data_IF_442940058528
#
_entry.id   IF_442940058528
#
_cell.length_a   1.000
_cell.length_b   1.000
_cell.length_c   1.000
_cell.angle_alpha   90.00
_cell.angle_beta   90.00
_cell.angle_gamma   90.00
#
_symmetry.space_group_name_H-M   'P 1'
#
loop_
_entity.id
_entity.type
_entity.pdbx_description
1 polymer ?
#
# COMPACT_ATOMS: atom_id res chain seq x y z
N UNK A 1 -0.46 0.68 9.29
CA UNK A 1 0.08 1.30 11.03
C UNK A 1 0.05 -0.30 11.99
N UNK A 2 0.88 0.41 13.24
CA UNK A 2 1.26 -0.77 13.92
C UNK A 2 -0.01 -1.83 14.52
N UNK A 3 0.01 -3.12 14.76
CA UNK A 3 -1.19 -3.67 15.29
C UNK A 3 -1.78 -3.91 16.89
N UNK A 4 -0.58 -3.19 17.43
CA UNK A 4 -0.48 -2.97 18.80
C UNK A 4 -1.43 -1.70 19.59
N UNK A 5 -2.51 -1.61 18.27
CA UNK A 5 -3.31 -0.39 19.16
C UNK A 5 -2.86 1.34 19.01
N UNK A 6 -1.80 1.43 18.74
CA UNK A 6 -1.03 2.73 18.36
C UNK A 6 -1.70 3.29 17.56
N UNK A 7 -2.04 4.64 17.77
CA UNK A 7 -3.03 5.65 16.88
C UNK A 7 -1.96 6.04 15.38
N UNK A 8 -2.92 5.80 14.42
CA UNK A 8 -2.31 6.19 13.36
C UNK A 8 -1.19 7.86 13.06
N UNK A 9 -1.47 8.70 13.89
CA UNK A 9 -0.25 9.68 14.01
C UNK A 9 0.33 9.52 14.78
N UNK A 10 0.66 8.64 15.82
CA UNK A 10 1.52 8.32 16.68
C UNK A 10 2.64 7.23 16.08
N UNK A 11 2.19 6.38 15.42
CA UNK A 11 3.23 5.41 14.56
C UNK A 11 3.71 6.53 13.00
N UNK A 12 3.00 7.29 12.65
CA UNK A 12 3.71 8.20 11.45
C UNK A 12 4.78 9.12 11.97
N UNK A 13 4.59 9.51 13.33
CA UNK A 13 5.63 10.97 14.14
C UNK A 13 6.85 9.80 14.54
N UNK A 14 6.76 8.54 14.74
CA UNK A 14 7.98 7.75 14.93
C UNK A 14 8.65 7.58 13.50
N UNK A 15 7.84 7.35 12.73
CA UNK A 15 8.58 7.31 10.97
C UNK A 15 8.94 8.39 10.87
N UNK A 16 8.74 9.99 10.73
CA UNK A 16 9.39 11.37 10.54
C UNK A 16 10.11 11.74 11.44
N UNK A 17 10.69 11.00 12.81
CA UNK A 17 11.98 10.99 13.37
C UNK A 17 12.85 10.46 12.30
N UNK A 18 12.67 8.82 12.39
CA UNK A 18 13.50 8.31 11.44
C UNK A 18 14.11 8.65 9.80
N UNK A 19 13.35 9.32 9.66
CA UNK A 19 13.02 9.96 8.20
C UNK A 19 14.05 11.73 8.52
N UNK A 20 14.10 12.02 9.64
CA UNK A 20 15.12 13.59 9.96
C UNK A 20 13.66 14.69 9.58
N UNK A 21 12.75 14.37 9.65
CA UNK A 21 11.41 15.52 9.74
C UNK A 21 11.18 15.82 10.79
N UNK A 22 10.54 17.07 10.80
CA UNK A 22 10.39 18.11 11.89
C UNK A 22 8.46 18.17 11.49
N UNK A 23 8.13 17.58 12.60
CA UNK A 23 6.56 18.31 12.41
C UNK A 23 5.92 18.06 13.27
N UNK A 24 5.09 18.92 14.72
CA UNK A 24 4.46 18.67 15.52
C UNK A 24 3.01 17.90 15.04
N UNK A 25 2.82 17.32 16.02
CA UNK A 25 1.20 16.18 16.13
C UNK A 25 0.32 16.88 15.75
N UNK A 26 0.38 18.36 16.34
CA UNK A 26 -1.09 19.49 16.13
C UNK A 26 -1.02 19.72 14.29
N UNK A 27 0.51 19.64 13.99
CA UNK A 27 0.55 20.29 11.92
C UNK A 27 0.36 18.88 11.16
N UNK A 28 0.36 18.35 11.88
CA UNK A 28 0.34 17.06 11.10
C UNK A 28 -0.55 16.56 10.16
N UNK A 29 -0.71 16.74 9.24
CA UNK A 29 -2.20 16.12 8.07
C UNK A 29 -1.42 14.90 7.95
N UNK A 30 -2.52 13.65 8.20
CA UNK A 30 -2.56 12.50 7.43
C UNK A 30 -4.18 12.07 6.48
N UNK A 31 -3.51 11.47 5.38
CA UNK A 31 -4.74 11.17 4.69
C UNK A 31 -4.27 9.76 4.26
N UNK A 32 -5.61 8.76 4.36
CA UNK A 32 -5.06 7.33 4.21
C UNK A 32 -5.96 6.67 3.19
N UNK A 33 -5.73 5.77 1.96
CA UNK A 33 -6.53 5.61 1.08
C UNK A 33 -6.13 3.96 1.27
N UNK A 34 -7.42 3.54 1.70
CA UNK A 34 -7.16 1.85 2.51
C UNK A 34 -9.02 1.50 1.58
N UNK A 35 -9.09 0.19 1.73
CA UNK A 35 -10.00 -0.39 1.28
C UNK A 35 -11.44 -0.24 2.97
N UNK A 36 -12.86 0.19 2.80
CA UNK A 36 -13.37 0.18 4.01
C UNK A 36 -13.53 -1.36 4.33
N UNK A 37 -13.84 -1.53 5.34
CA UNK A 37 -14.11 -2.97 6.74
C UNK A 37 -16.02 -2.68 6.02
N UNK A 38 -16.36 -3.71 5.33
CA UNK A 38 -17.69 -3.99 5.19
C UNK A 38 -18.10 -5.23 5.84
N UNK A 39 -19.05 -5.21 6.53
CA UNK A 39 -19.79 -6.17 7.54
C UNK A 39 -18.42 -7.20 8.71
N UNK A 40 -17.75 -5.65 9.31
CA UNK A 40 -16.97 -6.49 9.95
C UNK A 40 -15.35 -7.19 9.17
N UNK A 41 -15.58 -7.25 7.76
CA UNK A 41 -14.11 -7.91 7.06
C UNK A 41 -13.34 -6.97 6.20
N UNK A 42 -12.37 -6.75 5.98
CA UNK A 42 -11.89 -6.20 5.88
C UNK A 42 -9.99 -6.93 5.29
N UNK A 43 -9.99 -6.49 4.15
CA UNK A 43 -8.47 -7.10 3.18
C UNK A 43 -7.90 -5.87 2.65
N UNK A 44 -7.11 -5.55 3.10
CA UNK A 44 -6.12 -3.92 2.13
C UNK A 44 -4.48 -4.79 1.79
N UNK A 45 -4.82 -4.95 0.47
CA UNK A 45 -3.44 -5.47 -0.23
C UNK A 45 -2.40 -4.48 -0.19
N UNK A 46 -2.75 -3.19 -0.13
CA UNK A 46 -2.44 -2.17 -0.22
C UNK A 46 -2.74 -0.90 0.49
N UNK A 47 -2.12 -0.27 1.55
CA UNK A 47 -2.86 1.23 1.95
C UNK A 47 -1.84 1.80 1.50
N UNK A 48 -2.34 3.30 1.36
CA UNK A 48 -0.73 4.39 1.07
C UNK A 48 -1.90 5.41 2.03
N UNK A 49 -0.75 6.22 2.94
CA UNK A 49 -0.61 7.08 4.21
C UNK A 49 0.18 8.18 2.92
N UNK A 50 -0.40 9.48 3.15
CA UNK A 50 -0.05 10.84 2.72
C UNK A 50 0.13 11.73 4.04
N UNK A 51 1.88 11.86 4.05
CA UNK A 51 1.79 12.61 5.35
C UNK A 51 2.15 14.47 5.16
N UNK A 52 0.82 15.35 4.98
CA UNK A 52 1.31 16.84 5.00
C UNK A 52 1.94 17.45 6.09
N UNK A 53 2.59 18.37 5.88
CA UNK A 53 2.93 19.62 7.34
C UNK A 53 1.63 20.84 7.23
N UNK A 54 1.84 21.52 7.99
CA UNK A 54 0.76 22.62 8.04
C UNK A 54 0.23 23.48 6.96
N UNK A 55 1.46 23.22 6.15
CA UNK A 55 1.51 24.07 4.72
C UNK A 55 1.01 23.40 3.55
N UNK A 56 0.80 22.36 3.89
CA UNK A 56 -0.22 21.14 3.42
C UNK A 56 0.66 20.76 2.26
N UNK A 57 1.51 20.76 2.11
CA UNK A 57 3.03 20.23 1.44
C UNK A 57 3.66 19.10 1.68
N UNK A 58 3.03 18.03 0.73
CA UNK A 58 3.50 16.45 0.82
C UNK A 58 4.79 16.42 1.44
N UNK A 59 5.36 15.79 2.66
CA UNK A 59 6.44 15.13 3.07
C UNK A 59 6.80 13.87 2.71
N UNK A 60 5.79 13.05 3.39
CA UNK A 60 6.21 11.65 3.04
C UNK A 60 4.88 11.16 2.35
N UNK A 61 5.37 9.55 1.93
CA UNK A 61 4.46 8.62 1.12
C UNK A 61 5.02 7.55 1.77
N UNK A 62 3.58 7.06 2.90
CA UNK A 62 4.18 5.51 2.73
C UNK A 62 3.00 4.51 2.29
N UNK A 63 4.28 3.31 2.03
CA UNK A 63 3.09 2.50 1.06
C UNK A 63 2.83 1.20 1.84
N UNK A 64 2.14 0.65 2.61
CA UNK A 64 1.27 -0.57 3.61
C UNK A 64 1.33 -1.66 2.40
N UNK A 65 1.94 -2.37 2.56
CA UNK A 65 1.44 -3.89 1.64
C UNK A 65 1.21 -4.86 2.47
N UNK A 66 0.71 -5.67 2.34
CA UNK A 66 -0.22 -6.73 3.32
C UNK A 66 0.32 -7.86 2.38
N UNK A 67 0.73 -9.35 2.54
CA UNK A 67 -0.14 -10.80 2.59
C UNK A 67 -1.49 -11.51 3.10
N UNK A 68 -1.57 -12.25 2.38
CA UNK A 68 -2.80 -13.39 2.77
C UNK A 68 -2.10 -14.04 4.13
N UNK A 69 -0.97 -13.62 4.22
CA UNK A 69 -0.61 -14.64 5.80
C UNK A 69 -0.56 -13.78 6.82
N UNK A 70 -1.23 -12.63 6.37
CA UNK A 70 -1.70 -11.93 7.84
C UNK A 70 -0.28 -10.58 8.15
N UNK A 71 0.93 -10.91 7.52
CA UNK A 71 1.82 -9.79 7.65
C UNK A 71 1.89 -8.37 6.92
N UNK A 72 2.79 -7.61 7.13
CA UNK A 72 2.97 -6.31 6.41
C UNK A 72 4.20 -5.68 6.83
N UNK A 73 4.64 -4.87 5.50
CA UNK A 73 5.59 -4.34 5.24
C UNK A 73 5.24 -2.63 4.55
N UNK A 74 5.80 -2.16 5.24
CA UNK A 74 5.44 -0.54 4.96
C UNK A 74 7.04 0.35 4.31
N UNK A 75 6.78 0.41 2.72
CA UNK A 75 8.05 1.11 1.93
C UNK A 75 7.64 2.71 2.62
N UNK A 76 8.73 3.19 2.81
CA UNK A 76 8.68 5.02 3.75
C UNK A 76 9.17 5.46 2.42
N UNK A 77 8.75 6.59 1.80
CA UNK A 77 9.31 7.76 1.04
C UNK A 77 9.25 8.89 1.09
N UNK A 78 10.27 9.78 1.29
CA UNK A 78 10.83 11.21 2.02
C UNK A 78 10.35 11.77 0.64
N UNK A 79 9.38 12.71 0.47
CA UNK A 79 9.04 13.86 -0.54
C UNK A 79 10.12 15.16 -0.37
N UNK A 80 11.13 15.18 -0.93
CA UNK A 80 12.03 16.24 -1.30
C UNK A 80 11.44 17.51 -2.00
N UNK A 81 10.78 17.07 -3.35
CA UNK A 81 11.24 17.99 -4.43
C UNK A 81 9.39 17.28 -5.16
N UNK A 82 8.55 18.40 -6.03
CA UNK A 82 7.42 18.42 -6.49
C UNK A 82 7.77 17.03 -7.31
N UNK A 83 8.97 16.93 -8.27
CA UNK A 83 9.46 15.56 -9.16
C UNK A 83 9.01 14.20 -8.26
N UNK A 84 9.45 13.93 -6.67
CA UNK A 84 9.20 12.76 -6.04
C UNK A 84 8.03 12.60 -5.82
N UNK A 85 6.63 12.99 -6.25
CA UNK A 85 6.12 13.16 -6.05
C UNK A 85 5.04 11.84 -6.87
N UNK A 86 5.27 11.33 -8.06
CA UNK A 86 4.87 10.48 -8.63
C UNK A 86 5.37 9.07 -8.69
N UNK A 87 6.72 8.70 -8.21
CA UNK A 87 7.49 7.53 -9.25
C UNK A 87 8.26 7.18 -7.79
N UNK A 88 8.04 6.21 -7.38
CA UNK A 88 8.96 5.54 -6.62
C UNK A 88 9.93 4.41 -6.27
N UNK A 89 10.53 4.24 -6.77
CA UNK A 89 11.17 2.73 -6.86
C UNK A 89 12.06 2.37 -5.42
N UNK A 90 11.80 1.10 -4.85
CA UNK A 90 12.15 0.36 -4.10
C UNK A 90 12.39 -1.16 -4.43
N UNK A 91 13.56 -1.52 -3.70
CA UNK A 91 14.00 -2.68 -3.61
C UNK A 91 12.69 -3.66 -2.69
N UNK A 92 12.71 -5.07 -3.15
CA UNK A 92 11.11 -5.80 -2.69
C UNK A 92 12.43 -6.15 -1.78
N UNK A 93 11.68 -6.23 -0.41
CA UNK A 93 11.61 -6.36 0.96
C UNK A 93 10.45 -7.39 1.72
N UNK A 94 9.54 -7.96 0.89
CA UNK A 94 8.89 -8.08 1.50
C UNK A 94 7.67 -9.31 0.63
N UNK A 95 7.91 -10.74 0.88
CA UNK A 95 7.65 -11.71 0.36
C UNK A 95 5.83 -11.40 0.45
N UNK A 96 5.01 -11.42 -0.28
CA UNK A 96 4.39 -11.44 -0.71
C UNK A 96 3.13 -12.58 -1.61
N UNK A 97 3.95 -13.39 -2.55
CA UNK A 97 3.56 -14.37 -2.95
C UNK A 97 4.09 -15.81 -3.08
N UNK A 98 3.63 -16.85 -2.92
CA UNK A 98 5.16 -17.74 -3.22
C UNK A 98 5.59 -18.18 -4.22
N UNK A 99 5.94 -17.53 -5.54
CA UNK A 99 5.32 -17.98 -6.75
C UNK A 99 6.52 -16.62 -7.44
N UNK A 100 7.08 -15.70 -6.65
CA UNK A 100 7.51 -14.48 -6.78
C UNK A 100 8.83 -14.26 -6.09
N UNK A 101 10.17 -14.18 -6.33
CA UNK A 101 11.26 -13.93 -5.82
C UNK A 101 11.35 -12.81 -5.28
N UNK A 102 12.17 -12.44 -4.06
CA UNK A 102 12.57 -11.24 -3.51
C UNK A 102 13.49 -10.48 -4.41
N UNK A 103 14.06 -11.11 -5.27
CA UNK A 103 15.22 -10.25 -6.24
C UNK A 103 14.44 -9.41 -7.31
N UNK A 104 13.59 -8.74 -7.00
CA UNK A 104 12.53 -7.38 -7.81
C UNK A 104 12.50 -6.09 -6.93
N UNK A 105 12.13 -5.52 -7.95
CA UNK A 105 11.95 -4.34 -6.88
C UNK A 105 10.56 -3.80 -7.72
N UNK A 106 10.19 -2.57 -6.78
CA UNK A 106 8.87 -2.20 -7.02
C UNK A 106 8.92 -0.83 -7.63
N UNK A 107 8.29 -0.15 -8.59
CA UNK A 107 8.08 1.10 -9.21
C UNK A 107 6.65 1.38 -8.74
N UNK A 108 6.71 2.28 -7.62
CA UNK A 108 5.20 2.65 -7.13
C UNK A 108 5.07 4.07 -8.09
N UNK A 109 3.73 4.11 -8.75
CA UNK A 109 3.50 5.47 -9.15
C UNK A 109 1.83 5.81 -8.38
N UNK A 110 2.24 7.20 -7.86
CA UNK A 110 0.90 7.52 -7.07
C UNK A 110 0.47 8.62 -7.43
N UNK A 111 -0.31 9.09 -7.86
CA UNK A 111 -1.35 10.36 -8.74
C UNK A 111 -2.60 10.18 -7.62
N UNK A 112 -2.87 11.34 -6.45
CA UNK A 112 -3.79 11.40 -5.72
C UNK A 112 -4.28 12.49 -5.52
N UNK A 113 -5.48 13.13 -5.60
CA UNK A 113 -5.83 14.70 -5.49
C UNK A 113 -7.56 14.71 -5.42
N UNK A 114 -7.84 15.57 -4.80
CA UNK A 114 -9.39 15.93 -4.54
C UNK A 114 -10.63 15.23 -5.51
N UNK A 115 -10.40 14.53 -6.96
CA UNK A 115 -10.80 13.92 -7.82
C UNK A 115 -10.89 12.96 -8.07
N UNK A 116 -9.94 12.50 -7.72
CA UNK A 116 -9.01 11.01 -8.79
C UNK A 116 -7.91 10.23 -7.56
N UNK A 117 -7.93 8.95 -7.73
CA UNK A 117 -6.80 8.82 -7.24
C UNK A 117 -6.34 7.24 -8.18
N UNK A 118 -5.23 7.26 -8.40
CA UNK A 118 -4.69 6.78 -9.40
C UNK A 118 -3.01 5.78 -8.19
N UNK A 119 -2.93 4.83 -8.53
CA UNK A 119 -1.75 4.27 -7.43
C UNK A 119 -1.03 3.05 -8.87
N UNK A 120 -0.32 2.87 -9.20
CA UNK A 120 -0.02 1.48 -10.01
C UNK A 120 1.30 1.32 -9.40
N UNK A 121 1.80 -0.30 -9.57
CA UNK A 121 2.27 -0.91 -8.41
C UNK A 121 3.35 -1.69 -9.72
N UNK A 122 4.61 -1.48 -10.49
CA UNK A 122 4.90 -2.72 -11.28
C UNK A 122 6.13 -2.95 -10.11
N UNK A 123 5.84 -4.36 -10.38
CA UNK A 123 7.43 -5.17 -10.08
C UNK A 123 8.20 -5.66 -11.33
N UNK A 124 9.61 -5.61 -11.19
CA UNK A 124 10.30 -5.97 -12.25
C UNK A 124 11.35 -6.92 -11.50
N UNK A 125 12.37 -7.70 -12.45
CA UNK A 125 13.77 -8.20 -12.33
C UNK A 125 14.45 -8.01 -13.47
N UNK A 126 15.29 -7.40 -13.24
CA UNK A 126 16.41 -6.45 -14.23
C UNK A 126 16.01 -6.28 -15.19
N UNK A 127 14.66 -5.14 -14.96
CA UNK A 127 14.04 -4.04 -16.40
C UNK A 127 13.26 -5.26 -16.53
N UNK A 128 12.48 -6.49 -16.78
CA UNK A 128 11.90 -7.14 -16.84
C UNK A 128 10.16 -7.23 -15.98
N UNK A 129 9.43 -7.10 -16.86
CA UNK A 129 7.91 -6.31 -15.79
C UNK A 129 7.54 -7.97 -15.47
N UNK A 130 7.65 -8.10 -14.53
CA UNK A 130 7.05 -9.38 -13.76
C UNK A 130 5.21 -9.41 -13.39
N UNK A 131 4.80 -8.07 -12.66
CA UNK A 131 3.56 -7.88 -12.59
C UNK A 131 2.97 -6.72 -12.70
N UNK A 132 2.39 -5.95 -13.06
CA UNK A 132 1.69 -4.87 -12.83
C UNK A 132 0.12 -4.92 -12.37
N UNK A 133 0.28 -4.33 -11.20
CA UNK A 133 -1.06 -3.91 -10.65
C UNK A 133 -1.21 -2.69 -10.23
N UNK A 134 -2.76 -2.14 -10.47
CA UNK A 134 -3.00 -0.80 -10.99
C UNK A 134 -4.42 -0.64 -10.34
N UNK A 135 -4.81 0.46 -9.65
CA UNK A 135 -6.05 1.10 -8.86
C UNK A 135 -6.46 2.32 -9.35
N UNK A 136 -7.72 2.56 -10.11
CA UNK A 136 -8.21 3.99 -10.25
C UNK A 136 -9.76 4.18 -10.06
N UNK A 137 -10.03 5.60 -8.97
CA UNK A 137 -10.71 5.81 -8.22
C UNK A 137 -11.13 7.26 -8.65
N UNK A 138 -12.74 7.47 -8.56
CA UNK A 138 -12.76 8.99 -8.17
C UNK A 138 -13.36 9.05 -7.02
N UNK A 139 -13.40 10.50 -6.45
CA UNK A 139 -13.83 10.61 -5.43
C UNK A 139 -15.57 11.06 -5.61
N UNK A 140 -16.34 10.73 -4.79
CA UNK A 140 -17.65 10.78 -4.36
C UNK A 140 -17.95 11.63 -2.94
N UNK A 141 -19.23 12.46 -3.00
CA UNK A 141 -19.55 12.44 -1.76
C UNK A 141 -19.75 11.62 -1.16
N UNK A 142 -19.25 11.86 0.33
CA UNK A 142 -19.56 10.93 1.22
C UNK A 142 -20.86 11.11 1.92
N UNK A 143 -21.69 10.41 1.68
CA UNK A 143 -23.04 10.44 2.30
C UNK A 143 -23.72 9.00 1.82
N UNK A 144 -25.27 8.57 2.35
CA UNK A 144 -25.71 7.03 2.83
C UNK A 144 -25.98 7.22 1.77
N UNK A 145 -26.44 7.81 1.10
CA UNK A 145 -27.20 7.52 -1.10
C UNK A 145 -25.98 6.88 -1.65
N UNK A 146 -24.95 7.39 -1.79
CA UNK A 146 -23.42 6.70 -2.69
C UNK A 146 -22.93 5.92 -2.04
N UNK A 147 -23.49 5.91 -0.53
CA UNK A 147 -22.63 4.20 0.21
C UNK A 147 -23.05 3.68 0.04
N UNK A 148 -24.71 3.56 0.04
CA UNK A 148 -25.27 2.73 -0.21
C UNK A 148 -25.23 2.51 -1.81
N UNK A 149 -25.32 3.01 -3.02
CA UNK A 149 -25.23 2.82 -4.61
C UNK A 149 -23.76 1.84 -4.67
N UNK A 150 -22.86 2.76 -4.19
CA UNK A 150 -21.35 1.47 -3.84
C UNK A 150 -21.37 0.29 -3.51
N UNK A 151 -22.21 0.05 -2.49
CA UNK A 151 -23.00 -1.31 -1.38
C UNK A 151 -23.07 -2.20 -2.64
N UNK A 152 -24.02 -2.03 -3.19
CA UNK A 152 -24.73 -2.48 -4.19
C UNK A 152 -23.83 -2.89 -5.80
N UNK A 153 -23.14 -1.72 -6.15
CA UNK A 153 -22.09 -1.55 -7.28
C UNK A 153 -21.23 -2.87 -7.64
N UNK A 154 -20.42 -2.86 -5.98
CA UNK A 154 -19.44 -3.53 -6.01
C UNK A 154 -19.51 -4.40 -4.80
N UNK A 155 -20.66 -5.40 -4.87
CA UNK A 155 -20.85 -6.52 -3.89
C UNK A 155 -19.57 -7.12 -3.19
N UNK A 156 -19.58 -7.39 -1.85
CA UNK A 156 -18.36 -8.48 -1.10
C UNK A 156 -16.73 -8.17 -2.20
N UNK A 157 -16.76 -6.40 -2.42
CA UNK A 157 -15.36 -6.11 -3.05
C UNK A 157 -14.28 -7.15 -2.16
N UNK A 158 -14.31 -6.85 -1.03
CA UNK A 158 -12.64 -7.46 -0.47
C UNK A 158 -12.84 -9.31 -0.42
N UNK A 159 -14.07 -9.91 -0.65
CA UNK A 159 -14.21 -11.32 -0.65
C UNK A 159 -13.70 -11.58 -2.61
N UNK A 160 -14.16 -10.55 -3.22
CA UNK A 160 -13.77 -10.86 -4.99
C UNK A 160 -11.88 -10.19 -4.86
N UNK A 161 -11.68 -9.88 -4.26
CA UNK A 161 -9.76 -9.68 -4.20
C UNK A 161 -8.79 -11.12 -3.65
N UNK A 162 -9.54 -11.61 -2.69
CA UNK A 162 -9.05 -12.46 -1.69
C UNK A 162 -9.46 -14.12 -2.83
N UNK A 163 -10.89 -14.40 -3.37
CA UNK A 163 -10.85 -14.92 -4.60
C UNK A 163 -10.11 -15.21 -5.56
N UNK A 164 -9.70 -13.69 -6.49
CA UNK A 164 -8.56 -13.59 -7.25
C UNK A 164 -7.01 -14.16 -7.22
N UNK A 165 -7.04 -13.66 -5.63
CA UNK A 165 -5.45 -13.98 -5.52
C UNK A 165 -5.41 -15.66 -5.31
N UNK A 166 -6.48 -16.46 -5.08
CA UNK A 166 -6.12 -17.46 -4.62
C UNK A 166 -6.49 -18.13 -6.10
N UNK A 167 -7.55 -17.98 -6.64
CA UNK A 167 -7.42 -18.42 -8.15
C UNK A 167 -6.10 -18.30 -8.63
N UNK A 168 -5.56 -17.07 -9.18
CA UNK A 168 -4.82 -17.03 -9.68
C UNK A 168 -3.30 -17.84 -8.90
N UNK A 169 -3.28 -17.87 -7.60
CA UNK A 169 -2.66 -18.54 -7.53
C UNK A 169 -2.51 -20.23 -7.25
N UNK A 170 -3.83 -20.85 -7.69
CA UNK A 170 -4.23 -21.96 -8.11
C UNK A 170 -3.57 -21.95 -9.53
N UNK A 171 -3.89 -21.43 -10.46
CA UNK A 171 -3.47 -21.29 -11.56
C UNK A 171 -1.66 -21.09 -11.96
N UNK A 172 -1.44 -20.53 -11.18
CA UNK A 172 0.41 -20.33 -11.31
C UNK A 172 0.72 -21.97 -10.82
N UNK A 173 0.09 -22.90 -9.96
CA UNK A 173 0.36 -23.83 -9.06
C UNK A 173 0.20 -24.77 -10.28
N UNK A 174 -0.79 -25.10 -10.43
CA UNK A 174 -1.36 -25.76 -11.86
C UNK A 174 0.04 -26.14 -13.22
N UNK A 175 0.38 -24.73 -13.11
CA UNK A 175 1.24 -24.66 -14.45
C UNK A 175 2.25 -24.89 -14.05
N UNK A 176 3.11 -25.25 -12.80
CA UNK A 176 3.97 -25.41 -11.92
C UNK A 176 4.90 -24.67 -11.83
N UNK A 177 4.75 -23.40 -11.71
CA UNK A 177 5.72 -22.47 -11.58
C UNK A 177 6.00 -22.64 -10.32
N UNK A 178 7.54 -22.64 -10.04
CA UNK A 178 8.76 -22.77 -8.48
C UNK A 178 7.94 -22.09 -7.83
N UNK A 179 7.70 -22.71 -6.92
CA UNK A 179 7.41 -22.33 -5.32
C UNK A 179 8.83 -21.65 -4.99
N UNK A 180 8.65 -19.93 -4.35
CA UNK A 180 9.75 -19.63 -2.90
C UNK A 180 9.13 -20.09 -1.78
N UNK A 181 10.15 -20.48 -1.00
CA UNK A 181 9.75 -20.69 0.53
C UNK A 181 9.64 -19.04 1.23
N UNK A 182 8.48 -19.38 2.08
CA UNK A 182 8.60 -17.77 2.91
C UNK A 182 9.79 -17.89 3.78
N UNK A 183 10.32 -16.84 3.54
CA UNK A 183 11.60 -16.37 4.29
C UNK A 183 11.79 -16.43 5.34
N UNK A 184 12.25 -17.29 6.45
CA UNK A 184 12.69 -16.98 7.73
C UNK A 184 12.87 -16.03 8.41
N UNK A 185 12.33 -15.02 8.70
CA UNK A 185 12.56 -14.00 9.44
C UNK A 185 13.06 -12.48 8.66
N UNK A 186 12.13 -11.70 8.83
CA UNK A 186 12.21 -10.21 8.42
C UNK A 186 11.64 -9.35 9.67
N UNK A 187 12.63 -9.39 10.48
CA UNK A 187 12.37 -8.54 11.71
C UNK A 187 11.60 -6.78 11.13
N UNK A 188 12.07 -6.42 10.17
CA UNK A 188 11.56 -5.02 10.04
C UNK A 188 11.05 -4.93 9.05
N UNK A 189 9.34 -4.83 9.75
CA UNK A 189 8.17 -3.98 8.75
C UNK A 189 8.24 -2.99 8.26
N UNK A 190 9.24 -2.15 8.15
CA UNK A 190 9.59 -0.83 7.84
C UNK A 190 10.84 -0.71 6.62
N UNK A 191 10.74 0.27 5.94
CA UNK A 191 12.09 0.52 5.41
C UNK A 191 11.67 1.91 4.65
N UNK A 192 12.77 2.65 5.04
CA UNK A 192 13.19 3.65 4.97
C UNK A 192 13.60 4.40 3.70
N UNK A 193 14.77 3.50 3.50
CA UNK A 193 15.70 3.53 1.71
C UNK A 193 16.30 2.14 1.56
N UNK A 194 16.51 2.42 0.25
CA UNK A 194 17.36 1.57 -0.44
C UNK A 194 18.50 1.01 0.03
#
# INVERSE_FOLDING_TARGET
>A
GKKDGTPIKDWILEILVNCDIEISKNELKVFGLCYPRILGYVFNPISVWSVYDKKNILRLLIYEVRNTFGEDHSYVVKINNENDKLNHNRKKRFHVSPFIDLNASYNFSTNINNEKASITIKESNNDNPILLASFNGKSKKFNDWNLLLLFFKYPLMTLKVIYGIHIQALFLWVKRVKFVPHPKNDINNISYRD
#
